data_IF_968387392183
#
_entry.id   IF_968387392183
#
_cell.length_a   1.000
_cell.length_b   1.000
_cell.length_c   1.000
_cell.angle_alpha   90.00
_cell.angle_beta   90.00
_cell.angle_gamma   90.00
#
_symmetry.space_group_name_H-M   'P 1'
#
loop_
_entity.id
_entity.type
_entity.pdbx_description
1 polymer ?
#
# COMPACT_ATOMS: atom_id res chain seq x y z
N UNK A 1 8.75 -15.53 1.49
CA UNK A 1 8.91 -14.02 2.17
C UNK A 1 10.02 -13.59 0.58
N UNK A 2 9.25 -13.45 -0.79
CA UNK A 2 9.81 -13.15 -2.00
C UNK A 2 8.59 -11.87 -2.40
N UNK A 3 7.11 -12.04 -2.28
CA UNK A 3 6.48 -11.19 -2.75
C UNK A 3 6.10 -10.13 -2.52
N UNK A 4 6.28 -9.81 -1.39
CA UNK A 4 6.15 -8.52 -0.85
C UNK A 4 6.47 -7.40 -1.52
N UNK A 5 7.83 -7.31 -1.62
CA UNK A 5 8.04 -6.14 -2.41
C UNK A 5 7.79 -6.17 -4.25
N UNK A 6 6.91 -7.11 -4.20
CA UNK A 6 6.39 -6.85 -5.94
C UNK A 6 4.89 -6.43 -5.41
N UNK A 7 4.08 -6.80 -4.75
CA UNK A 7 2.72 -6.07 -4.06
C UNK A 7 2.83 -4.84 -3.63
N UNK A 8 3.92 -4.19 -3.18
CA UNK A 8 3.71 -2.95 -2.29
C UNK A 8 4.00 -1.98 -3.88
N UNK A 9 4.73 -1.74 -4.98
CA UNK A 9 4.63 -1.27 -5.82
C UNK A 9 3.43 -1.09 -6.98
N UNK A 10 3.01 0.19 -7.09
CA UNK A 10 2.04 0.20 -8.71
C UNK A 10 0.90 -0.90 -8.13
N UNK A 11 0.31 -0.33 -6.51
CA UNK A 11 -0.30 -1.57 -5.96
C UNK A 11 -1.79 -0.61 -6.26
N UNK A 12 -1.74 0.45 -6.69
CA UNK A 12 -3.02 1.42 -6.30
C UNK A 12 -3.99 0.46 -7.02
N UNK A 13 -4.22 -0.32 -8.18
CA UNK A 13 -5.53 -1.30 -8.85
C UNK A 13 -5.80 -2.66 -7.42
N UNK A 14 -4.55 -3.05 -7.08
CA UNK A 14 -5.36 -3.85 -5.56
C UNK A 14 -5.90 -3.22 -4.80
N UNK A 15 -5.84 -2.31 -4.09
CA UNK A 15 -6.24 -1.16 -3.28
C UNK A 15 -7.65 -0.56 -3.19
N UNK A 16 -8.70 -1.02 -3.16
CA UNK A 16 -10.04 -0.05 -2.84
C UNK A 16 -9.98 0.25 -1.51
N UNK A 17 -11.29 1.18 -1.57
CA UNK A 17 -11.43 1.35 -0.19
C UNK A 17 -11.67 0.99 0.99
N UNK A 18 -12.34 -0.28 0.63
CA UNK A 18 -12.94 -1.37 1.52
C UNK A 18 -11.73 -2.38 1.74
N UNK A 19 -10.76 -1.91 1.25
CA UNK A 19 -9.30 -3.45 1.15
C UNK A 19 -8.79 -2.82 2.61
N UNK A 20 -8.47 -3.77 3.36
CA UNK A 20 -7.84 -3.68 4.46
C UNK A 20 -6.17 -3.67 4.36
N UNK A 21 -5.21 -2.73 4.09
CA UNK A 21 -3.82 -3.08 4.63
C UNK A 21 -3.68 -2.95 5.39
N UNK A 22 -2.14 -3.07 5.37
CA UNK A 22 -1.31 -3.25 6.02
C UNK A 22 0.09 -2.56 6.12
N UNK A 23 0.83 -1.81 6.40
CA UNK A 23 2.00 -1.39 6.36
C UNK A 23 3.09 -2.40 6.99
N UNK A 24 4.42 -2.64 6.65
CA UNK A 24 5.19 -4.07 6.83
C UNK A 24 6.11 -3.02 7.35
N UNK A 25 6.53 -1.77 7.48
CA UNK A 25 7.28 -1.25 7.73
C UNK A 25 6.54 -0.37 9.92
N UNK A 26 5.68 0.11 9.68
CA UNK A 26 5.11 0.56 11.14
C UNK A 26 4.10 -0.55 11.46
N UNK A 27 4.02 -1.20 10.98
CA UNK A 27 2.78 -2.56 11.17
C UNK A 27 1.19 -2.20 11.91
N UNK A 28 1.13 -0.92 11.27
CA UNK A 28 -0.27 -0.58 11.09
C UNK A 28 -1.12 -1.27 9.86
N UNK A 29 -2.40 -1.65 10.48
CA UNK A 29 -3.65 -2.31 9.79
C UNK A 29 -4.77 -0.81 9.32
N UNK A 30 -4.76 -0.49 8.49
CA UNK A 30 -6.30 0.49 7.80
C UNK A 30 -6.64 0.36 6.85
N UNK A 31 -7.52 0.70 6.16
CA UNK A 31 -8.49 0.83 5.15
C UNK A 31 -7.64 1.45 4.00
N UNK A 32 -7.88 1.28 2.71
CA UNK A 32 -7.36 1.61 1.54
C UNK A 32 -8.21 3.28 1.79
N UNK A 33 -8.94 3.29 2.04
CA UNK A 33 -9.95 4.76 2.17
C UNK A 33 -8.73 6.12 2.85
N UNK A 34 -8.31 5.43 3.60
CA UNK A 34 -6.98 6.15 4.17
C UNK A 34 -6.17 6.57 3.85
N UNK A 35 -5.93 6.13 2.35
CA UNK A 35 -4.58 6.24 1.63
C UNK A 35 -4.88 7.59 0.97
N UNK A 36 -4.48 8.96 1.80
CA UNK A 36 -4.53 10.08 1.06
C UNK A 36 -3.26 10.47 -0.06
N UNK A 37 -1.95 9.84 0.01
CA UNK A 37 -1.06 9.86 -0.50
C UNK A 37 -0.29 8.84 -1.81
N UNK A 38 -0.32 9.12 -3.13
CA UNK A 38 0.60 7.97 -4.23
C UNK A 38 1.83 8.65 -4.78
N UNK A 39 2.54 7.83 -5.09
CA UNK A 39 3.75 8.12 -5.61
C UNK A 39 3.15 7.53 -7.13
N UNK A 40 3.65 8.41 -8.45
CA UNK A 40 3.46 8.61 -9.83
C UNK A 40 4.58 7.49 -9.74
N UNK A 41 4.80 6.26 -10.01
CA UNK A 41 5.60 5.40 -10.74
C UNK A 41 5.92 5.20 -12.53
N UNK A 42 6.35 4.91 -13.18
CA UNK A 42 6.20 4.91 -14.66
C UNK A 42 5.77 3.94 -15.02
N UNK A 43 4.84 3.04 -14.13
CA UNK A 43 3.95 2.10 -14.42
C UNK A 43 2.73 1.94 -13.43
N UNK A 44 3.04 2.96 -12.90
CA UNK A 44 1.12 2.73 -11.97
C UNK A 44 1.30 3.53 -10.69
N UNK A 45 0.64 3.76 -9.75
CA UNK A 45 0.91 4.29 -8.27
C UNK A 45 0.78 3.28 -7.35
N UNK A 46 1.54 3.89 -6.18
CA UNK A 46 2.34 2.79 -5.21
C UNK A 46 1.76 3.79 -4.04
N UNK A 47 1.26 2.98 -2.95
CA UNK A 47 0.45 3.74 -1.92
C UNK A 47 1.32 3.97 -0.71
N UNK A 48 1.12 5.47 -0.19
CA UNK A 48 2.06 5.91 1.02
C UNK A 48 1.40 5.43 2.05
N UNK A 49 1.70 4.82 3.13
CA UNK A 49 1.40 4.94 4.54
C UNK A 49 0.66 6.18 5.04
N UNK A 50 -0.23 6.53 5.68
CA UNK A 50 -0.69 7.94 6.24
C UNK A 50 -0.08 8.19 7.73
N UNK A 51 0.46 7.07 7.70
CA UNK A 51 1.09 7.05 9.45
C UNK A 51 2.56 7.22 9.50
N UNK A 52 3.26 6.84 8.80
CA UNK A 52 4.79 6.60 8.69
C UNK A 52 5.35 7.46 7.26
N UNK A 53 4.63 7.45 6.20
CA UNK A 53 4.84 8.36 5.03
C UNK A 53 6.00 7.39 4.03
N UNK A 54 6.19 6.47 4.75
CA UNK A 54 6.60 5.12 3.62
C UNK A 54 5.52 4.27 2.66
N UNK A 55 6.43 3.88 1.57
CA UNK A 55 5.58 3.41 0.50
C UNK A 55 5.60 1.89 0.97
N UNK A 56 5.28 1.37 2.17
CA UNK A 56 5.96 -0.32 2.46
C UNK A 56 4.11 -0.64 2.51
N UNK A 57 3.20 -0.13 2.05
CA UNK A 57 1.90 -0.31 1.59
C UNK A 57 1.57 -2.35 1.34
N UNK A 58 0.86 -3.15 1.76
CA UNK A 58 0.73 -4.67 1.44
C UNK A 58 -1.21 -4.22 1.35
N UNK A 59 -2.05 -5.01 0.42
CA UNK A 59 -3.31 -5.60 0.75
C UNK A 59 -3.11 -6.66 1.64
N UNK A 60 -4.17 -7.08 2.29
CA UNK A 60 -4.50 -8.37 3.35
C UNK A 60 -4.67 -9.20 2.34
N UNK A 61 -5.45 -9.27 0.74
CA UNK A 61 -6.01 -9.94 -0.07
C UNK A 61 -4.94 -10.58 -1.23
N UNK A 62 -3.13 -10.33 0.04
CA UNK A 62 -1.61 -11.08 -1.34
C UNK A 62 -1.92 -12.91 -0.45
#
# INVERSE_FOLDING_TARGET
MLHTHIFSSNNRRLIRNDTICHCFYCLKQFEGSKINEWINDRNGKTAVCPFCGIDAILPETC
#
